data_IF_277101477144
#
_entry.id   IF_277101477144
#
_cell.length_a   1.000
_cell.length_b   1.000
_cell.length_c   1.000
_cell.angle_alpha   90.00
_cell.angle_beta   90.00
_cell.angle_gamma   90.00
#
_symmetry.space_group_name_H-M   'P 1'
#
loop_
_entity.id
_entity.type
_entity.pdbx_description
1 polymer ?
#
# COMPACT_ATOMS: atom_id res chain seq x y z
N UNK A 1 -30.72 -60.64 49.62
CA UNK A 1 -29.52 -60.68 50.24
C UNK A 1 -28.97 -59.72 51.33
N UNK A 2 -28.22 -59.88 52.21
CA UNK A 2 -27.89 -59.79 53.37
C UNK A 2 -26.54 -58.61 53.12
N UNK A 3 -26.45 -57.53 53.29
CA UNK A 3 -25.57 -56.40 53.62
C UNK A 3 -24.08 -56.40 53.78
N UNK A 4 -23.11 -55.43 52.79
CA UNK A 4 -22.31 -54.68 53.83
C UNK A 4 -20.71 -55.68 53.45
N UNK A 5 -19.95 -54.60 52.58
CA UNK A 5 -18.45 -54.87 52.65
C UNK A 5 -18.28 -53.92 53.68
N UNK A 6 -17.19 -54.38 54.51
CA UNK A 6 -15.87 -53.63 54.60
C UNK A 6 -14.28 -54.39 54.95
N UNK A 7 -13.23 -54.26 54.54
CA UNK A 7 -12.58 -53.38 55.40
C UNK A 7 -10.40 -53.68 54.69
N UNK A 8 -10.14 -53.14 55.20
CA UNK A 8 -8.85 -52.48 54.73
C UNK A 8 -7.71 -53.06 55.64
N UNK A 9 -6.60 -52.74 55.03
CA UNK A 9 -5.14 -52.79 55.60
C UNK A 9 -4.26 -53.71 56.24
N UNK A 10 -3.51 -54.29 55.88
CA UNK A 10 -2.11 -54.24 57.04
C UNK A 10 -0.86 -54.11 55.80
N UNK A 11 0.22 -53.37 56.22
CA UNK A 11 0.91 -52.99 55.64
C UNK A 11 2.80 -53.24 56.60
N UNK A 12 3.72 -53.10 55.46
CA UNK A 12 5.55 -53.50 56.08
C UNK A 12 5.85 -54.58 56.05
N UNK A 13 7.39 -54.58 56.23
CA UNK A 13 7.98 -53.67 55.19
C UNK A 13 9.24 -53.89 54.34
N UNK A 14 10.02 -53.27 53.60
CA UNK A 14 10.99 -53.35 52.45
C UNK A 14 12.50 -54.28 53.18
N UNK A 15 12.79 -54.55 52.26
CA UNK A 15 14.25 -54.37 52.15
C UNK A 15 15.08 -54.06 50.57
N UNK A 16 15.85 -53.43 51.24
CA UNK A 16 17.03 -52.93 50.07
C UNK A 16 16.94 -52.19 48.70
N UNK A 17 17.17 -50.33 49.12
CA UNK A 17 17.61 -49.84 48.04
C UNK A 17 18.89 -50.19 46.93
N UNK A 18 18.61 -50.10 45.94
CA UNK A 18 19.73 -50.49 45.49
C UNK A 18 20.24 -49.20 44.41
N UNK A 19 20.95 -49.02 44.95
CA UNK A 19 22.11 -47.08 44.51
C UNK A 19 20.82 -46.63 42.92
N UNK A 20 19.79 -46.31 42.58
CA UNK A 20 19.43 -45.77 41.52
C UNK A 20 20.71 -44.77 41.41
N UNK A 21 21.78 -45.34 40.41
CA UNK A 21 22.79 -44.40 39.49
C UNK A 21 22.25 -43.01 39.00
N UNK A 22 22.70 -41.95 40.21
CA UNK A 22 22.49 -40.46 39.77
C UNK A 22 22.58 -41.08 37.89
N UNK A 23 21.55 -40.85 37.31
CA UNK A 23 21.87 -40.16 35.78
C UNK A 23 22.74 -38.77 36.03
N UNK A 24 24.31 -38.95 35.61
CA UNK A 24 25.49 -38.35 35.58
C UNK A 24 24.59 -37.63 33.94
N UNK A 25 24.56 -36.12 34.91
CA UNK A 25 24.49 -35.35 34.02
C UNK A 25 25.22 -35.13 32.87
N UNK A 26 24.98 -35.34 31.60
CA UNK A 26 26.46 -36.02 30.25
C UNK A 26 26.61 -34.48 30.20
N UNK A 27 27.58 -34.38 30.07
CA UNK A 27 28.48 -33.36 29.77
C UNK A 27 28.18 -32.54 28.40
N UNK A 28 27.03 -33.67 27.59
CA UNK A 28 26.79 -32.80 26.09
C UNK A 28 25.64 -31.82 26.29
N UNK A 29 24.81 -31.64 27.71
CA UNK A 29 24.09 -30.29 27.68
C UNK A 29 24.60 -29.08 27.80
N UNK A 30 25.34 -29.20 28.35
CA UNK A 30 26.51 -27.80 28.58
C UNK A 30 26.91 -27.74 26.97
N UNK A 31 27.60 -28.61 25.96
CA UNK A 31 28.23 -28.74 24.50
C UNK A 31 27.19 -28.24 23.82
N UNK A 32 25.45 -28.88 23.87
CA UNK A 32 24.58 -28.53 23.23
C UNK A 32 24.36 -26.92 23.58
N UNK A 33 23.89 -26.63 25.01
CA UNK A 33 24.24 -25.08 25.51
C UNK A 33 25.23 -24.37 24.34
N UNK A 34 26.13 -25.01 24.76
CA UNK A 34 27.19 -23.39 23.95
C UNK A 34 26.92 -23.99 22.06
N UNK A 35 26.88 -24.77 21.63
CA UNK A 35 26.31 -24.74 20.74
C UNK A 35 25.35 -24.14 20.34
N UNK A 36 24.03 -24.07 20.91
CA UNK A 36 22.92 -23.09 21.03
C UNK A 36 23.84 -21.46 21.06
N UNK A 37 24.61 -21.15 21.92
CA UNK A 37 24.31 -19.47 22.40
C UNK A 37 25.54 -19.20 20.94
N UNK A 38 26.49 -20.12 20.81
CA UNK A 38 27.28 -19.65 19.29
C UNK A 38 26.19 -19.76 17.75
N UNK A 39 25.56 -20.33 17.92
CA UNK A 39 24.42 -20.69 16.38
C UNK A 39 23.48 -19.11 16.80
N UNK A 40 23.29 -18.89 18.07
CA UNK A 40 22.41 -17.48 18.08
C UNK A 40 23.47 -16.62 17.64
N UNK A 41 24.41 -16.21 18.90
CA UNK A 41 25.55 -15.26 18.30
C UNK A 41 25.79 -15.30 16.78
N UNK A 42 26.50 -16.08 16.08
CA UNK A 42 26.15 -16.08 14.54
C UNK A 42 24.73 -15.33 13.86
N UNK A 43 23.71 -16.06 14.14
CA UNK A 43 22.19 -15.68 13.62
C UNK A 43 22.09 -14.36 13.92
N UNK A 44 22.09 -13.73 14.80
CA UNK A 44 22.09 -12.40 15.25
C UNK A 44 22.21 -11.53 14.38
N UNK A 45 23.32 -11.18 13.27
CA UNK A 45 22.94 -10.11 12.61
C UNK A 45 22.37 -10.68 11.53
N UNK A 46 22.12 -11.91 10.53
CA UNK A 46 20.89 -12.49 10.28
C UNK A 46 19.27 -12.26 10.34
N UNK A 47 19.25 -12.63 11.78
CA UNK A 47 17.68 -12.08 12.40
C UNK A 47 17.97 -10.88 12.28
N UNK A 48 18.37 -9.73 12.60
CA UNK A 48 18.84 -8.14 13.07
C UNK A 48 18.24 -7.66 11.37
N UNK A 49 18.96 -8.20 10.17
CA UNK A 49 18.85 -7.91 8.96
C UNK A 49 17.43 -7.92 8.52
N UNK A 50 16.86 -9.32 8.91
CA UNK A 50 15.76 -10.02 8.39
C UNK A 50 14.58 -9.08 9.23
N UNK A 51 14.72 -8.63 10.18
CA UNK A 51 13.50 -7.66 11.08
C UNK A 51 13.49 -6.69 10.03
N UNK A 52 14.91 -5.82 10.21
CA UNK A 52 14.47 -4.38 9.53
C UNK A 52 13.91 -4.63 7.96
N UNK A 53 14.47 -5.87 6.94
CA UNK A 53 13.74 -6.16 5.33
C UNK A 53 12.33 -6.46 6.09
N UNK A 54 12.08 -6.99 6.86
CA UNK A 54 10.58 -7.34 7.39
C UNK A 54 9.73 -5.97 7.55
N UNK A 55 10.36 -4.68 8.29
CA UNK A 55 9.65 -3.76 8.64
C UNK A 55 9.14 -2.96 7.27
N UNK A 56 10.45 -3.48 6.40
CA UNK A 56 9.88 -2.68 4.88
C UNK A 56 8.67 -3.33 3.65
N UNK A 57 8.91 -4.42 3.66
CA UNK A 57 8.56 -5.45 2.88
C UNK A 57 6.76 -5.96 3.74
N UNK A 58 6.48 -5.86 4.70
CA UNK A 58 5.03 -6.77 5.34
C UNK A 58 4.40 -5.57 5.12
N UNK A 59 3.00 -5.25 4.64
CA UNK A 59 1.89 -4.46 4.78
C UNK A 59 1.57 -4.40 6.16
N UNK A 60 1.25 -2.72 6.25
CA UNK A 60 0.69 -2.17 7.94
C UNK A 60 1.82 -1.88 8.62
N UNK A 61 3.37 -2.17 8.24
CA UNK A 61 4.67 -1.82 9.31
C UNK A 61 4.58 -0.21 9.44
N UNK A 62 5.31 -0.11 10.19
CA UNK A 62 6.08 1.49 10.00
C UNK A 62 6.91 1.88 8.99
N UNK A 63 7.84 0.59 8.59
CA UNK A 63 9.31 0.50 7.70
C UNK A 63 8.12 0.62 6.12
N UNK A 64 6.97 -0.52 5.94
CA UNK A 64 6.29 -0.35 4.66
C UNK A 64 5.31 0.99 4.33
N UNK A 65 4.88 1.80 5.46
CA UNK A 65 4.41 3.05 5.46
C UNK A 65 5.67 4.48 5.11
N UNK A 66 6.86 4.34 5.35
CA UNK A 66 7.66 4.99 5.50
C UNK A 66 8.13 4.60 3.78
N UNK A 67 8.51 3.46 3.17
CA UNK A 67 8.70 3.68 1.62
C UNK A 67 7.22 3.75 0.95
N UNK A 68 6.15 3.70 0.82
CA UNK A 68 5.16 4.15 0.50
C UNK A 68 5.19 5.59 0.47
N UNK A 69 5.50 6.48 1.59
CA UNK A 69 5.53 7.95 1.71
C UNK A 69 6.55 8.38 0.75
N UNK A 70 7.68 7.71 0.69
CA UNK A 70 8.93 8.13 -0.07
C UNK A 70 8.35 8.18 -1.31
N UNK A 71 7.98 6.64 -1.96
CA UNK A 71 7.86 6.58 -3.31
C UNK A 71 6.81 7.41 -3.53
N UNK A 72 5.37 7.76 -3.17
CA UNK A 72 4.56 8.87 -3.36
C UNK A 72 5.43 9.84 -3.55
N UNK A 73 6.46 10.54 -2.59
CA UNK A 73 6.89 11.91 -2.59
C UNK A 73 7.65 11.83 -4.21
N UNK A 74 8.72 10.65 -4.15
CA UNK A 74 9.30 11.05 -5.58
C UNK A 74 8.83 10.92 -6.89
N UNK A 75 7.06 9.83 -6.71
CA UNK A 75 6.32 9.69 -7.74
C UNK A 75 5.85 11.67 -8.04
N UNK A 76 5.55 12.53 -6.98
CA UNK A 76 4.70 13.36 -7.11
C UNK A 76 5.79 14.34 -7.56
N UNK A 77 7.07 14.39 -7.44
CA UNK A 77 8.05 15.34 -7.69
C UNK A 77 8.06 15.08 -9.14
N UNK A 78 8.30 13.69 -9.73
CA UNK A 78 8.78 13.41 -11.07
C UNK A 78 7.87 13.82 -12.18
N UNK A 79 6.43 13.31 -11.46
CA UNK A 79 5.12 13.99 -12.37
C UNK A 79 4.63 15.44 -12.48
N UNK A 80 5.06 16.32 -11.16
CA UNK A 80 5.02 17.87 -11.15
C UNK A 80 6.41 17.86 -12.09
N UNK A 81 7.62 17.32 -12.61
CA UNK A 81 8.41 17.81 -13.77
C UNK A 81 7.42 18.07 -15.13
N UNK A 82 7.05 16.59 -15.17
CA UNK A 82 5.98 16.99 -16.60
C UNK A 82 5.01 18.19 -16.21
N UNK A 83 3.92 18.48 -15.67
CA UNK A 83 3.03 19.61 -15.21
C UNK A 83 3.65 20.55 -15.38
N UNK A 84 4.83 21.21 -14.90
CA UNK A 84 5.62 22.11 -14.61
C UNK A 84 6.34 22.54 -16.14
N UNK A 85 6.71 21.89 -16.91
CA UNK A 85 7.43 21.97 -18.43
C UNK A 85 5.94 22.30 -19.19
N UNK A 86 4.57 21.44 -18.87
CA UNK A 86 3.61 21.50 -20.03
C UNK A 86 3.01 22.56 -19.55
N UNK A 87 2.11 23.21 -18.40
CA UNK A 87 1.66 24.10 -17.84
C UNK A 87 2.20 25.48 -18.07
N UNK A 88 3.12 25.16 -16.89
CA UNK A 88 4.73 26.27 -17.25
C UNK A 88 5.29 26.96 -17.67
N UNK A 89 5.45 26.20 -18.81
CA UNK A 89 6.92 26.53 -19.70
C UNK A 89 8.17 26.16 -18.76
N UNK A 90 8.33 25.46 -17.67
CA UNK A 90 8.94 25.48 -16.81
C UNK A 90 10.31 25.14 -17.30
N UNK A 91 11.40 25.44 -17.11
CA UNK A 91 12.49 24.60 -17.46
C UNK A 91 12.86 23.61 -16.93
N UNK A 92 13.09 21.88 -17.43
CA UNK A 92 13.05 20.91 -16.65
C UNK A 92 13.69 20.67 -15.11
N UNK A 93 13.05 20.27 -14.10
CA UNK A 93 13.76 20.13 -12.83
C UNK A 93 14.63 19.08 -12.78
N UNK A 94 14.35 17.70 -13.56
CA UNK A 94 15.37 16.65 -13.75
C UNK A 94 16.65 16.95 -15.52
N UNK A 95 17.59 16.22 -15.13
CA UNK A 95 18.42 16.11 -16.12
C UNK A 95 17.87 15.23 -17.40
N UNK A 96 17.14 14.57 -16.86
CA UNK A 96 17.18 12.77 -17.52
C UNK A 96 16.93 12.93 -18.64
N UNK A 97 16.90 12.65 -20.22
CA UNK A 97 16.57 12.79 -21.09
C UNK A 97 16.29 14.23 -22.06
N UNK A 98 16.75 15.11 -20.93
CA UNK A 98 16.95 16.66 -21.55
C UNK A 98 18.36 17.34 -21.67
N UNK A 99 18.33 18.34 -22.37
CA UNK A 99 19.35 19.07 -22.99
C UNK A 99 19.74 19.80 -21.61
N UNK A 100 19.18 20.60 -21.48
CA UNK A 100 18.78 21.56 -20.52
C UNK A 100 17.94 21.17 -19.28
N UNK A 101 18.04 21.65 -18.17
CA UNK A 101 17.21 21.57 -16.85
C UNK A 101 17.81 22.66 -15.76
N UNK A 102 17.05 22.21 -14.63
CA UNK A 102 17.73 23.98 -14.14
C UNK A 102 18.56 24.16 -13.03
N UNK A 103 19.11 23.03 -13.07
CA UNK A 103 20.51 22.77 -12.28
C UNK A 103 20.87 22.69 -10.77
N UNK A 104 21.85 22.54 -10.23
CA UNK A 104 21.54 22.25 -8.53
C UNK A 104 21.20 23.87 -8.19
N UNK A 105 22.03 24.72 -8.37
CA UNK A 105 21.47 26.23 -8.28
C UNK A 105 20.10 26.75 -8.42
N UNK A 106 19.50 26.09 -9.28
CA UNK A 106 17.60 26.01 -9.70
C UNK A 106 17.01 25.27 -8.91
N UNK A 107 17.35 24.44 -8.30
CA UNK A 107 16.79 23.47 -7.39
C UNK A 107 16.72 24.28 -5.92
N UNK A 108 17.99 24.90 -5.33
CA UNK A 108 17.70 25.46 -4.34
C UNK A 108 16.98 26.91 -4.16
N UNK A 109 16.50 27.40 -5.73
CA UNK A 109 15.25 28.62 -6.22
C UNK A 109 13.79 28.22 -5.79
N UNK A 110 13.73 26.74 -6.54
CA UNK A 110 12.77 26.42 -6.55
C UNK A 110 11.77 26.89 -5.42
N UNK A 111 11.80 26.18 -4.18
CA UNK A 111 10.96 26.41 -3.20
C UNK A 111 10.45 28.15 -2.70
N UNK A 112 11.12 28.85 -3.65
CA UNK A 112 10.63 30.47 -4.05
C UNK A 112 9.77 30.44 -4.89
N UNK A 113 9.30 29.62 -5.87
CA UNK A 113 8.83 29.87 -7.07
C UNK A 113 7.43 29.41 -6.53
N UNK A 114 6.37 30.42 -7.13
CA UNK A 114 4.87 29.88 -6.33
C UNK A 114 4.21 29.11 -7.57
N UNK A 115 4.98 28.89 -8.96
CA UNK A 115 4.17 28.58 -9.80
C UNK A 115 4.58 26.38 -9.55
N UNK A 116 5.93 26.27 -8.85
CA UNK A 116 6.30 25.16 -8.83
C UNK A 116 5.42 24.52 -7.56
N UNK A 117 4.65 24.84 -6.66
CA UNK A 117 4.12 24.66 -5.92
C UNK A 117 2.56 24.20 -6.03
N UNK A 118 2.62 25.40 -7.42
CA UNK A 118 0.89 24.93 -7.87
C UNK A 118 1.03 23.51 -8.70
N UNK A 119 2.03 23.72 -9.44
CA UNK A 119 2.54 22.26 -10.33
C UNK A 119 2.66 21.03 -9.42
N UNK A 120 3.53 21.25 -8.10
CA UNK A 120 3.08 20.30 -7.47
C UNK A 120 1.84 19.59 -6.44
N UNK A 121 0.99 21.08 -6.27
CA UNK A 121 -0.49 20.43 -6.15
C UNK A 121 -0.99 19.97 -6.98
N UNK A 122 -0.91 20.20 -7.83
CA UNK A 122 -1.38 19.56 -9.35
C UNK A 122 -1.36 17.63 -9.36
N UNK A 123 0.22 17.59 -9.51
CA UNK A 123 0.56 16.50 -9.42
C UNK A 123 -0.14 15.56 -8.37
N UNK A 124 0.20 15.86 -7.03
CA UNK A 124 0.08 15.29 -5.62
C UNK A 124 -1.79 15.24 -5.66
N UNK A 125 -2.51 15.94 -6.48
CA UNK A 125 -4.02 15.80 -6.65
C UNK A 125 -4.23 14.44 -7.56
N UNK A 126 -3.91 14.66 -8.81
CA UNK A 126 -3.79 13.36 -10.37
C UNK A 126 -3.35 12.23 -9.46
N UNK A 127 -2.30 12.05 -8.69
CA UNK A 127 -1.76 11.16 -7.81
C UNK A 127 -2.66 10.10 -7.17
N UNK A 128 -3.38 11.20 -6.17
CA UNK A 128 -3.98 10.82 -4.79
C UNK A 128 -5.43 10.37 -5.60
N UNK A 129 -6.03 10.73 -6.78
CA UNK A 129 -7.07 10.32 -7.55
C UNK A 129 -7.29 9.53 -8.14
N UNK A 130 -5.78 8.77 -8.56
CA UNK A 130 -5.71 8.04 -9.48
C UNK A 130 -5.58 6.60 -8.76
N UNK A 131 -4.95 6.89 -7.15
CA UNK A 131 -5.10 5.72 -6.66
C UNK A 131 -6.24 5.22 -5.56
N UNK A 132 -6.71 6.45 -5.59
CA UNK A 132 -8.12 6.42 -4.67
C UNK A 132 -8.68 5.17 -6.14
N UNK A 133 -8.74 5.72 -7.36
CA UNK A 133 -9.37 4.89 -8.38
C UNK A 133 -9.42 3.16 -8.21
N UNK A 134 -7.88 2.94 -8.43
CA UNK A 134 -7.63 1.60 -8.52
C UNK A 134 -7.80 0.54 -7.39
N UNK A 135 -8.06 1.21 -6.14
CA UNK A 135 -8.05 0.58 -4.98
C UNK A 135 -9.56 0.27 -4.71
N UNK A 136 -10.38 1.08 -5.29
CA UNK A 136 -12.25 0.96 -5.27
C UNK A 136 -12.27 1.78 -3.47
N UNK A 137 -13.71 1.44 -3.24
CA UNK A 137 -14.57 2.09 -2.22
C UNK A 137 -13.72 0.72 -1.34
N UNK A 138 -13.69 0.51 0.21
CA UNK A 138 -13.54 -0.24 1.00
C UNK A 138 -14.71 -0.82 1.19
N UNK A 139 -15.00 -2.13 1.06
CA UNK A 139 -16.13 -2.70 1.72
C UNK A 139 -16.94 -2.65 2.16
N UNK A 140 -16.45 -1.84 3.65
CA UNK A 140 -17.29 -1.65 4.80
C UNK A 140 -17.89 -0.65 4.28
N UNK A 141 -17.25 0.83 4.18
CA UNK A 141 -17.40 1.67 3.88
C UNK A 141 -18.41 2.09 2.11
N UNK A 142 -18.49 0.66 1.63
CA UNK A 142 -19.57 0.66 0.53
C UNK A 142 -20.72 0.07 0.76
N UNK A 143 -20.63 -1.16 1.82
CA UNK A 143 -21.69 -1.27 2.20
C UNK A 143 -22.82 -0.86 3.41
N UNK A 144 -21.95 0.57 4.07
CA UNK A 144 -22.51 1.10 4.69
C UNK A 144 -23.37 2.50 3.87
N UNK A 145 -22.66 2.68 2.75
CA UNK A 145 -23.36 3.59 2.39
C UNK A 145 -24.43 3.20 1.37
N UNK A 146 -24.53 1.66 1.36
CA UNK A 146 -25.68 0.96 0.68
C UNK A 146 -26.63 0.52 1.61
N UNK A 147 -26.29 0.78 3.08
CA UNK A 147 -27.67 0.56 3.73
C UNK A 147 -27.78 1.41 4.22
N UNK A 148 -27.24 2.71 4.08
CA UNK A 148 -28.07 4.08 4.13
C UNK A 148 -28.93 4.45 3.24
N UNK A 149 -28.29 4.30 1.81
CA UNK A 149 -29.16 4.51 1.04
C UNK A 149 -30.71 3.81 0.88
N UNK A 150 -30.74 2.60 1.72
CA UNK A 150 -31.87 1.99 1.66
C UNK A 150 -33.16 2.93 3.18
N UNK A 151 -32.47 3.80 3.71
CA UNK A 151 -33.47 4.25 4.51
C UNK A 151 -34.48 5.56 4.21
N UNK A 152 -34.19 5.91 2.78
CA UNK A 152 -35.25 6.84 2.33
C UNK A 152 -36.66 6.33 1.89
N UNK A 153 -37.12 6.40 2.56
CA UNK A 153 -38.77 5.89 2.68
C UNK A 153 -39.56 7.27 1.94
N UNK A 154 -39.96 6.99 0.93
CA UNK A 154 -40.41 7.83 -0.15
C UNK A 154 -41.96 8.41 0.77
N UNK A 155 -42.40 9.57 1.32
CA UNK A 155 -43.81 10.35 2.57
C UNK A 155 -44.83 9.90 1.92
N UNK A 156 -44.61 9.59 0.44
CA UNK A 156 -46.11 9.60 0.02
C UNK A 156 -46.49 8.43 -0.78
N UNK A 157 -47.58 7.49 -1.50
CA UNK A 157 -48.02 7.21 -2.15
C UNK A 157 -48.55 7.85 -3.52
N UNK A 158 -47.79 7.50 -4.49
CA UNK A 158 -48.87 7.80 -6.08
C UNK A 158 -49.80 7.08 -6.65
N UNK A 159 -51.20 8.14 -6.89
CA UNK A 159 -51.82 7.19 -7.05
C UNK A 159 -52.04 7.24 -8.46
N UNK A 160 -51.15 5.81 -9.04
CA UNK A 160 -51.33 5.51 -10.39
C UNK A 160 -50.57 4.22 -10.84
N UNK A 161 -51.03 3.27 -11.50
CA UNK A 161 -50.36 2.11 -11.80
C UNK A 161 -49.01 2.57 -12.25
N UNK A 162 -48.48 2.96 -11.88
CA UNK A 162 -47.08 2.68 -12.52
C UNK A 162 -46.23 1.69 -11.55
N UNK A 163 -45.33 0.71 -11.99
CA UNK A 163 -44.96 -0.56 -11.39
C UNK A 163 -43.24 0.00 -10.68
N UNK A 164 -43.66 0.94 -9.78
CA UNK A 164 -42.88 1.75 -9.09
C UNK A 164 -41.71 0.70 -8.45
N UNK A 165 -41.69 -0.50 -8.21
CA UNK A 165 -41.04 -1.67 -8.24
C UNK A 165 -39.96 -1.87 -9.03
N UNK A 166 -40.14 -1.47 -10.71
CA UNK A 166 -38.86 -1.51 -11.53
C UNK A 166 -38.53 -0.35 -11.59
N UNK A 167 -39.39 0.68 -11.37
CA UNK A 167 -38.67 2.23 -11.44
C UNK A 167 -37.83 2.18 -10.48
N UNK A 168 -38.08 2.02 -8.97
CA UNK A 168 -36.93 2.22 -7.76
C UNK A 168 -36.29 0.88 -8.00
N UNK A 169 -36.14 0.30 -8.32
CA UNK A 169 -35.19 -1.29 -8.80
C UNK A 169 -33.82 -0.68 -9.17
N UNK A 170 -34.35 -0.23 -10.35
CA UNK A 170 -33.80 0.44 -11.53
C UNK A 170 -33.03 2.08 -10.89
N UNK A 171 -33.57 2.75 -10.21
CA UNK A 171 -32.55 3.98 -9.60
C UNK A 171 -32.13 3.22 -8.42
N UNK A 172 -32.16 2.07 -7.68
CA UNK A 172 -31.17 1.57 -6.94
C UNK A 172 -29.65 0.91 -7.71
N UNK A 173 -30.62 0.73 -8.71
CA UNK A 173 -29.20 -0.35 -9.29
C UNK A 173 -28.35 0.59 -9.66
N UNK A 174 -28.59 1.71 -10.46
CA UNK A 174 -28.04 2.60 -10.42
C UNK A 174 -27.54 4.43 -10.12
N UNK A 175 -28.42 4.00 -8.77
CA UNK A 175 -27.73 4.82 -7.49
C UNK A 175 -26.37 4.98 -7.22
N UNK A 176 -25.78 3.36 -7.43
CA UNK A 176 -24.35 3.28 -6.98
C UNK A 176 -23.54 3.25 -8.40
N UNK A 177 -24.15 3.28 -9.79
CA UNK A 177 -23.52 3.05 -10.96
C UNK A 177 -23.32 4.64 -11.65
N UNK A 178 -24.03 5.29 -10.90
CA UNK A 178 -23.78 7.11 -11.46
C UNK A 178 -22.40 7.49 -10.71
N UNK A 179 -22.52 7.18 -9.49
CA UNK A 179 -21.33 7.22 -8.52
C UNK A 179 -19.77 6.50 -9.46
N UNK A 180 -19.99 5.40 -9.72
CA UNK A 180 -19.55 4.57 -10.20
C UNK A 180 -18.77 5.19 -11.78
N UNK A 181 -19.57 5.47 -12.52
CA UNK A 181 -19.44 6.09 -14.02
C UNK A 181 -18.72 7.59 -13.63
N UNK A 182 -19.35 8.62 -13.32
CA UNK A 182 -18.70 9.07 -12.41
C UNK A 182 -17.23 9.72 -12.08
N UNK A 183 -17.22 8.27 -11.20
CA UNK A 183 -15.86 8.21 -10.35
C UNK A 183 -14.86 7.55 -11.16
N UNK A 184 -15.59 6.56 -12.65
CA UNK A 184 -14.31 6.31 -13.47
C UNK A 184 -14.36 7.20 -14.39
N UNK A 185 -15.28 8.05 -14.95
CA UNK A 185 -15.13 9.05 -15.57
C UNK A 185 -14.09 10.46 -15.20
N UNK A 186 -13.81 10.29 -13.46
CA UNK A 186 -13.18 11.74 -13.24
C UNK A 186 -11.76 10.88 -13.26
N UNK A 187 -11.40 9.43 -12.91
CA UNK A 187 -10.07 8.71 -12.75
C UNK A 187 -10.00 9.00 -14.51
N UNK A 188 -10.55 8.17 -15.30
CA UNK A 188 -10.07 8.23 -16.79
C UNK A 188 -9.76 9.99 -17.28
N UNK A 189 -10.30 11.06 -16.82
CA UNK A 189 -9.84 12.11 -16.88
C UNK A 189 -8.61 12.59 -16.27
N UNK A 190 -8.04 12.09 -15.49
CA UNK A 190 -6.96 12.32 -14.66
C UNK A 190 -5.73 11.49 -15.19
N UNK A 191 -6.48 10.12 -15.79
CA UNK A 191 -5.35 9.24 -16.24
C UNK A 191 -4.84 9.89 -17.97
N UNK A 192 -5.65 10.24 -18.38
CA UNK A 192 -5.36 10.94 -19.84
C UNK A 192 -4.63 12.20 -19.69
N UNK A 193 -4.78 13.00 -18.61
CA UNK A 193 -4.12 14.37 -17.85
C UNK A 193 -2.60 14.12 -18.06
N UNK A 194 -2.66 12.96 -16.87
CA UNK A 194 -1.12 12.54 -16.91
C UNK A 194 -0.43 12.08 -17.89
N UNK A 195 -1.07 11.05 -18.47
CA UNK A 195 -0.14 10.65 -20.03
C UNK A 195 0.11 11.79 -21.07
N UNK A 196 -1.00 12.80 -20.95
CA UNK A 196 -0.66 13.70 -22.25
C UNK A 196 0.62 14.47 -20.97
N UNK A 197 0.43 15.35 -20.63
CA UNK A 197 1.36 15.97 -19.79
C UNK A 197 3.13 15.53 -19.39
N UNK A 198 2.81 14.10 -19.35
CA UNK A 198 3.96 13.30 -19.50
C UNK A 198 4.59 13.59 -20.93
N UNK A 199 4.14 12.48 -21.56
CA UNK A 199 4.40 12.30 -23.10
C UNK A 199 4.63 13.40 -23.90
N UNK A 200 3.77 14.74 -23.40
CA UNK A 200 4.05 16.07 -23.72
C UNK A 200 5.62 16.91 -23.40
N UNK A 201 5.27 16.67 -22.34
CA UNK A 201 6.71 17.02 -21.36
C UNK A 201 7.97 16.43 -21.97
N UNK A 202 7.85 14.94 -21.87
CA UNK A 202 9.28 14.56 -22.55
C UNK A 202 8.35 13.18 -23.34
N UNK A 203 8.72 13.79 -24.79
CA UNK A 203 8.27 13.52 -26.28
C UNK A 203 9.59 11.91 -26.59
N UNK A 204 9.49 10.64 -26.23
CA UNK A 204 9.97 9.98 -26.81
C UNK A 204 10.43 9.51 -28.23
N UNK A 205 9.63 10.16 -28.86
CA UNK A 205 9.97 10.28 -30.50
C UNK A 205 10.98 11.29 -30.75
N UNK A 206 11.65 12.57 -30.04
CA UNK A 206 12.27 13.21 -30.25
C UNK A 206 13.84 12.81 -30.52
N UNK A 207 14.39 11.28 -29.65
CA UNK A 207 15.44 10.72 -30.36
C UNK A 207 14.98 9.94 -31.47
N UNK A 208 16.52 9.92 -31.94
CA UNK A 208 16.59 8.70 -32.93
C UNK A 208 17.33 7.80 -32.56
N UNK A 209 18.05 7.65 -31.43
CA UNK A 209 18.77 6.11 -30.63
C UNK A 209 17.45 5.72 -30.36
N UNK A 210 17.39 4.47 -30.87
CA UNK A 210 16.16 3.57 -30.54
C UNK A 210 16.32 3.20 -28.83
N UNK A 211 17.84 3.04 -28.45
CA UNK A 211 17.70 2.54 -26.68
C UNK A 211 17.11 3.81 -26.10
N UNK A 212 17.90 4.88 -26.75
CA UNK A 212 17.35 6.50 -26.39
C UNK A 212 15.07 6.40 -26.09
N UNK A 213 15.01 6.58 -26.93
CA UNK A 213 13.32 6.25 -27.05
C UNK A 213 12.55 4.91 -25.68
N UNK A 214 13.34 4.07 -25.64
CA UNK A 214 12.61 2.74 -24.77
C UNK A 214 12.75 3.20 -23.47
N UNK A 215 13.89 3.81 -23.28
CA UNK A 215 14.22 4.41 -21.86
C UNK A 215 13.84 5.48 -21.39
N UNK A 216 13.68 6.55 -22.29
CA UNK A 216 12.38 7.66 -22.12
C UNK A 216 10.80 6.87 -22.17
N UNK A 217 10.65 6.54 -22.91
CA UNK A 217 9.14 5.57 -22.55
C UNK A 217 9.12 4.91 -21.56
N UNK A 218 10.09 4.17 -21.09
CA UNK A 218 10.01 3.33 -19.68
C UNK A 218 10.10 4.52 -18.54
N UNK A 219 10.72 5.53 -18.46
CA UNK A 219 10.76 6.50 -17.47
C UNK A 219 9.64 7.14 -17.27
N UNK A 220 9.02 7.63 -18.40
CA UNK A 220 7.82 8.04 -18.46
C UNK A 220 6.20 7.40 -17.82
N UNK A 221 6.19 5.88 -17.87
CA UNK A 221 5.40 5.19 -17.27
C UNK A 221 5.62 5.01 -15.87
N UNK A 222 6.85 4.83 -15.45
CA UNK A 222 7.78 4.56 -14.26
C UNK A 222 7.04 5.55 -13.64
N UNK A 223 7.63 7.18 -13.82
CA UNK A 223 6.89 8.05 -13.35
C UNK A 223 6.04 8.72 -12.92
N UNK A 224 4.83 7.96 -13.84
CA UNK A 224 3.83 8.38 -13.19
C UNK A 224 2.39 7.61 -12.74
N UNK A 225 3.26 6.05 -12.77
CA UNK A 225 3.09 4.80 -11.75
C UNK A 225 3.05 5.11 -10.32
N UNK A 226 4.53 5.49 -10.25
CA UNK A 226 5.57 5.57 -8.69
C UNK A 226 4.87 6.22 -8.02
N UNK A 227 4.24 7.36 -8.24
CA UNK A 227 3.38 8.43 -7.56
C UNK A 227 2.38 7.59 -6.50
N UNK A 228 0.92 7.31 -7.87
CA UNK A 228 0.12 6.37 -7.91
C UNK A 228 0.18 4.84 -6.47
N UNK A 229 1.38 4.29 -6.69
CA UNK A 229 1.67 3.05 -6.16
C UNK A 229 2.26 3.61 -4.75
N UNK A 230 3.14 4.72 -4.62
CA UNK A 230 3.53 5.32 -3.38
C UNK A 230 2.06 5.40 -2.75
N UNK A 231 1.43 6.28 -3.05
CA UNK A 231 0.46 6.68 -2.23
C UNK A 231 -0.48 5.40 -1.65
N UNK A 232 -0.91 4.61 -2.69
CA UNK A 232 -1.18 3.19 -2.11
C UNK A 232 -0.47 2.09 -0.88
N UNK A 233 0.50 2.31 -0.97
CA UNK A 233 1.51 2.25 -0.02
C UNK A 233 1.18 2.81 1.35
N UNK A 234 1.37 3.92 1.03
CA UNK A 234 1.55 4.78 2.33
C UNK A 234 0.07 4.92 3.24
N UNK A 235 -0.85 5.12 2.13
CA UNK A 235 -1.96 5.60 2.81
C UNK A 235 -3.06 5.04 3.03
N UNK A 236 -3.55 3.90 1.79
CA UNK A 236 -4.46 2.91 1.51
C UNK A 236 -4.10 1.68 2.48
N UNK A 237 -2.67 1.24 2.18
CA UNK A 237 -2.60 -0.11 2.91
C UNK A 237 -2.89 -0.17 4.42
N UNK A 238 -4.09 -0.70 4.72
CA UNK A 238 -3.86 -0.76 6.53
C UNK A 238 -4.18 -2.24 6.54
#
# INVERSE_FOLDING_TARGET
>A
MKYLTPKAANAKPNPESSPQSQSKKAPSDNLELLARWIVALISLPVIFVSHIVAQFVTPGTSGYKLVGAIGFWIGTLLSTDSIWQVLFQGKPLCPWFESEWIGFFGWLQLPFNVLFWISFGISALVQVMEAKTLRGKDPATARNEFEESKQYTLGSKPTGNIDLTVALWGDYKVAGMKQRHAGGAIALFFWVVDLTTTFVGRNPFRYTNPGAIIACFAYNIVSMMAGEIGFSIWKLTK
#
